data_IF_333537232558
#
_entry.id   IF_333537232558
#
_cell.length_a   1.000
_cell.length_b   1.000
_cell.length_c   1.000
_cell.angle_alpha   90.00
_cell.angle_beta   90.00
_cell.angle_gamma   90.00
#
_symmetry.space_group_name_H-M   'P 1'
#
loop_
_entity.id
_entity.type
_entity.pdbx_description
1 polymer ?
#
# COMPACT_ATOMS: atom_id res chain seq x y z
N UNK A 1 0.36 -9.15 -13.47
CA UNK A 1 -0.33 -9.77 -11.72
C UNK A 1 -0.88 -11.15 -12.78
N UNK A 2 -0.53 -12.16 -11.62
CA UNK A 2 -0.53 -13.40 -11.85
C UNK A 2 -1.30 -13.89 -10.16
N UNK A 3 -2.86 -14.20 -10.11
CA UNK A 3 -3.21 -15.21 -9.31
C UNK A 3 -2.87 -16.81 -10.00
N UNK A 4 -2.49 -17.54 -8.37
CA UNK A 4 -1.93 -18.87 -8.85
C UNK A 4 -2.20 -19.55 -8.16
N UNK A 5 -2.87 -20.98 -8.53
CA UNK A 5 -3.13 -22.11 -7.68
C UNK A 5 -2.23 -22.85 -6.76
N UNK A 6 -2.69 -22.93 -5.96
CA UNK A 6 -2.02 -23.93 -5.03
C UNK A 6 -2.77 -25.33 -5.24
N UNK A 7 -1.95 -26.15 -6.24
CA UNK A 7 -2.59 -27.71 -6.72
C UNK A 7 -2.58 -28.66 -5.59
N UNK A 8 -1.80 -28.49 -4.34
CA UNK A 8 -1.67 -29.53 -3.20
C UNK A 8 -3.45 -28.78 -2.56
N UNK A 9 -3.40 -27.83 -2.07
CA UNK A 9 -4.15 -27.48 -0.97
C UNK A 9 -5.48 -27.03 -1.78
N UNK A 10 -5.70 -27.03 -2.93
CA UNK A 10 -6.91 -26.17 -3.83
C UNK A 10 -6.90 -24.48 -3.45
N UNK A 11 -6.25 -24.18 -2.83
CA UNK A 11 -6.09 -22.59 -3.04
C UNK A 11 -5.48 -21.78 -3.49
N UNK A 12 -6.03 -20.76 -3.65
CA UNK A 12 -5.70 -19.50 -4.52
C UNK A 12 -4.62 -18.60 -3.67
N UNK A 13 -3.59 -17.89 -4.53
CA UNK A 13 -2.65 -17.29 -3.51
C UNK A 13 -2.30 -15.66 -4.46
N UNK A 14 -1.95 -15.18 -4.33
CA UNK A 14 -1.82 -13.91 -5.19
C UNK A 14 -0.09 -13.11 -4.06
N UNK A 15 0.49 -12.89 -5.19
CA UNK A 15 2.23 -12.29 -5.19
C UNK A 15 1.75 -11.04 -6.11
N UNK A 16 1.94 -10.04 -5.43
CA UNK A 16 2.21 -8.59 -5.70
C UNK A 16 3.53 -7.81 -5.57
N UNK A 17 3.58 -6.54 -6.16
CA UNK A 17 4.95 -5.93 -5.69
C UNK A 17 4.38 -4.86 -5.64
N UNK A 18 4.83 -3.91 -4.66
CA UNK A 18 4.35 -2.63 -4.25
C UNK A 18 5.97 -1.83 -3.85
N UNK A 19 5.39 -0.70 -4.25
CA UNK A 19 6.55 0.72 -4.00
C UNK A 19 6.01 0.70 -2.41
N UNK A 20 6.57 1.42 -1.48
CA UNK A 20 6.47 1.94 -0.11
C UNK A 20 7.03 3.40 -0.62
N UNK A 21 6.72 3.96 -0.01
CA UNK A 21 6.34 5.72 -0.03
C UNK A 21 8.40 6.17 0.20
N UNK A 22 9.15 5.19 0.45
CA UNK A 22 10.52 5.32 0.03
C UNK A 22 11.13 4.76 -0.88
N UNK A 23 10.13 4.16 -1.92
CA UNK A 23 10.83 3.83 -2.99
C UNK A 23 11.00 2.62 -3.05
N UNK A 24 11.13 1.80 -2.06
CA UNK A 24 11.92 0.29 -2.29
C UNK A 24 10.54 -0.90 -2.59
N UNK A 25 10.83 -1.88 -3.47
CA UNK A 25 10.14 -2.29 -3.89
C UNK A 25 10.04 -3.77 -3.01
N UNK A 26 8.63 -4.05 -2.50
CA UNK A 26 8.60 -5.20 -1.69
C UNK A 26 7.61 -6.23 -2.05
N UNK A 27 7.47 -7.58 -1.88
CA UNK A 27 6.73 -8.27 -2.38
C UNK A 27 6.00 -8.56 -1.45
N UNK A 28 4.76 -8.59 -1.81
CA UNK A 28 3.47 -9.12 -0.82
C UNK A 28 2.58 -10.44 -1.65
N UNK A 29 3.12 -11.65 -0.48
CA UNK A 29 1.89 -12.59 -0.87
C UNK A 29 0.51 -12.75 0.33
N UNK A 30 -0.36 -12.99 -0.26
CA UNK A 30 -1.47 -13.48 0.17
C UNK A 30 -2.09 -14.39 -0.17
N UNK A 31 -2.08 -15.65 1.28
CA UNK A 31 -2.71 -17.27 0.58
C UNK A 31 -4.00 -17.04 1.00
N UNK A 32 -4.51 -18.42 0.79
CA UNK A 32 -5.78 -18.61 1.36
C UNK A 32 -7.10 -18.73 0.83
N UNK A 33 -7.10 -17.77 -0.46
CA UNK A 33 -8.08 -17.71 -1.41
C UNK A 33 -9.06 -18.65 -1.78
N UNK A 34 -10.75 -19.11 -1.73
CA UNK A 34 -11.21 -20.16 -2.10
C UNK A 34 -11.28 -19.75 -4.02
N UNK A 35 -11.46 -18.50 -4.18
CA UNK A 35 -11.68 -18.46 -5.66
C UNK A 35 -10.47 -17.58 -6.35
N UNK A 36 -10.60 -17.91 -6.89
CA UNK A 36 -9.55 -16.47 -8.62
C UNK A 36 -10.32 -15.20 -8.51
N UNK A 37 -11.42 -15.23 -7.96
CA UNK A 37 -12.22 -13.59 -7.88
C UNK A 37 -12.00 -12.94 -6.87
N UNK A 38 -11.78 -13.78 -5.04
CA UNK A 38 -11.88 -13.06 -4.12
C UNK A 38 -10.38 -12.44 -4.19
N UNK A 39 -9.27 -13.24 -4.61
CA UNK A 39 -7.98 -13.30 -4.86
C UNK A 39 -7.64 -12.04 -5.92
N UNK A 40 -8.58 -11.19 -6.95
CA UNK A 40 -8.32 -10.44 -7.80
C UNK A 40 -9.21 -9.01 -7.09
N UNK A 41 -10.25 -9.64 -6.05
CA UNK A 41 -11.57 -8.07 -5.55
C UNK A 41 -9.78 -7.75 -4.33
N UNK A 42 -9.25 -8.54 -3.85
CA UNK A 42 -8.28 -7.93 -2.86
C UNK A 42 -7.37 -7.20 -2.79
N UNK A 43 -7.07 -7.65 -4.09
CA UNK A 43 -5.46 -6.58 -5.25
C UNK A 43 -6.63 -5.14 -5.71
N UNK A 44 -7.83 -5.30 -6.69
CA UNK A 44 -8.08 -4.32 -6.52
C UNK A 44 -8.62 -3.15 -5.33
N UNK A 45 -9.26 -3.83 -4.42
CA UNK A 45 -9.43 -3.24 -3.40
C UNK A 45 -7.84 -2.41 -2.74
N UNK A 46 -6.79 -3.05 -2.55
CA UNK A 46 -5.36 -2.90 -2.39
C UNK A 46 -4.69 -1.46 -3.53
N UNK A 47 -5.26 -1.70 -4.22
CA UNK A 47 -4.60 -0.69 -5.51
C UNK A 47 -5.36 0.92 -5.35
N UNK A 48 -7.24 0.73 -4.86
CA UNK A 48 -8.23 2.46 -4.17
C UNK A 48 -7.17 2.45 -3.16
N UNK A 49 -6.73 1.69 -2.22
CA UNK A 49 -6.04 1.90 -0.94
C UNK A 49 -5.18 3.17 -1.08
N UNK A 50 -3.88 2.80 -2.24
CA UNK A 50 -3.01 3.32 -2.18
C UNK A 50 -3.16 4.77 -3.41
N UNK A 51 -4.00 4.76 -3.88
CA UNK A 51 -4.35 5.78 -4.46
C UNK A 51 -5.41 7.04 -3.82
N UNK A 52 -5.71 6.42 -2.62
CA UNK A 52 -7.11 7.88 -1.20
C UNK A 52 -5.75 8.36 -0.25
N UNK A 53 -3.99 7.47 -0.42
CA UNK A 53 -3.19 8.89 0.19
C UNK A 53 -2.85 9.91 -0.54
N UNK A 54 -3.74 10.86 -0.47
CA UNK A 54 -3.82 12.11 0.00
C UNK A 54 -3.40 11.81 1.53
N UNK A 55 -2.06 11.76 1.84
CA UNK A 55 -1.69 11.56 3.06
C UNK A 55 -1.55 12.72 2.77
N UNK A 56 -2.09 13.22 3.83
CA UNK A 56 -2.69 15.40 4.57
C UNK A 56 -1.18 15.75 4.20
N UNK A 57 -1.33 16.97 3.46
CA UNK A 57 -1.22 17.65 3.98
C UNK A 57 -1.27 18.25 5.50
N UNK A 58 -0.09 17.40 5.73
CA UNK A 58 0.55 17.80 7.61
C UNK A 58 1.13 19.52 7.03
N UNK A 59 0.21 20.55 7.40
CA UNK A 59 0.18 21.73 7.25
C UNK A 59 0.74 21.74 8.82
N UNK A 60 2.26 21.80 9.02
CA UNK A 60 2.14 22.64 10.44
C UNK A 60 3.18 23.56 10.00
N UNK A 61 1.95 24.40 10.09
CA UNK A 61 2.06 26.12 10.47
C UNK A 61 2.89 26.26 11.82
N UNK A 62 4.09 25.86 11.56
CA UNK A 62 5.00 26.87 12.82
C UNK A 62 4.87 28.32 12.15
N UNK A 63 4.17 28.80 12.60
CA UNK A 63 4.61 30.53 12.42
C UNK A 63 5.06 30.89 13.70
N UNK A 64 5.46 32.00 14.26
CA UNK A 64 6.17 32.51 15.54
C UNK A 64 6.85 32.16 16.13
N UNK A 65 8.07 33.24 15.84
CA UNK A 65 9.39 33.47 16.97
C UNK A 65 10.48 33.86 15.62
N UNK A 66 9.79 35.33 15.49
CA UNK A 66 10.84 36.23 15.19
C UNK A 66 11.27 37.01 16.76
N UNK A 67 12.99 36.10 16.58
CA UNK A 67 13.53 37.28 17.80
C UNK A 67 14.69 37.55 16.52
N UNK A 68 14.20 38.89 16.17
CA UNK A 68 15.25 40.36 16.57
C UNK A 68 16.48 40.23 17.38
N UNK A 69 17.68 40.14 17.10
CA UNK A 69 18.72 40.54 17.83
C UNK A 69 19.43 42.08 17.30
N UNK A 70 18.79 43.42 18.15
CA UNK A 70 19.78 44.44 17.88
C UNK A 70 19.48 45.03 19.53
N UNK A 71 20.71 44.95 20.22
CA UNK A 71 21.31 45.94 20.43
C UNK A 71 21.35 46.94 21.27
#
# INVERSE_FOLDING_TARGET
MVAYKDEERGTWYVSFYYEDWTGAKKRKVKRGFHTKKQALNFEAERRKDCGSATHGTIRRHHSWGLLTPTS
#
